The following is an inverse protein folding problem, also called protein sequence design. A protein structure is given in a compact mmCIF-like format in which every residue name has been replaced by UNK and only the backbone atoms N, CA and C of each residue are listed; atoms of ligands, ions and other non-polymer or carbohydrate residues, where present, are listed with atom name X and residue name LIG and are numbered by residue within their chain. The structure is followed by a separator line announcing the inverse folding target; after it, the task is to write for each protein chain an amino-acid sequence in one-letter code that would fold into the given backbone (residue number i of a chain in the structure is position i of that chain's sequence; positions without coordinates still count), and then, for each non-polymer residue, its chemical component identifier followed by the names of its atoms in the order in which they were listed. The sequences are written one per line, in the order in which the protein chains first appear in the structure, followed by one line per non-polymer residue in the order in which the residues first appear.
data_IF_889985001525
#
_entry.id   IF_889985001525
#
_cell.length_a   1.000
_cell.length_b   1.000
_cell.length_c   1.000
_cell.angle_alpha   90.00
_cell.angle_beta   90.00
_cell.angle_gamma   90.00
#
_symmetry.space_group_name_H-M   'P 1'
#
loop_
_entity.id
_entity.type
_entity.pdbx_description
1 polymer ?
#
# COMPACT_ATOMS: atom_id res chain seq x y z
N UNK A 1 2.13 56.59 26.58
CA UNK A 1 3.52 56.50 26.06
C UNK A 1 4.49 55.40 26.21
N UNK A 2 4.54 55.03 27.61
CA UNK A 2 5.50 54.01 27.88
C UNK A 2 5.31 52.54 27.40
N UNK A 3 3.75 52.07 27.65
CA UNK A 3 2.84 50.93 27.13
C UNK A 3 3.12 50.47 25.55
N UNK A 4 3.67 51.84 24.89
CA UNK A 4 3.62 51.89 23.06
C UNK A 4 4.64 51.96 22.68
N UNK A 5 6.30 51.52 23.73
CA UNK A 5 7.64 51.36 23.46
C UNK A 5 7.80 49.97 23.77
N UNK A 6 7.03 49.19 24.60
CA UNK A 6 7.02 47.60 25.00
C UNK A 6 6.98 46.87 23.70
N UNK A 7 5.32 47.16 23.26
CA UNK A 7 5.11 46.16 22.48
C UNK A 7 5.68 46.64 21.09
N UNK A 8 6.68 46.99 20.92
CA UNK A 8 6.93 47.99 19.46
C UNK A 8 8.76 46.73 19.67
N UNK A 9 9.16 46.92 20.69
CA UNK A 9 10.21 45.83 21.14
C UNK A 9 9.89 44.21 21.05
N UNK A 10 9.24 44.32 21.79
CA UNK A 10 8.80 42.38 21.48
C UNK A 10 8.18 42.00 20.03
N UNK A 11 7.37 43.18 19.46
CA UNK A 11 7.10 42.09 18.13
C UNK A 11 8.65 42.70 16.34
N UNK A 12 9.53 43.39 17.01
CA UNK A 12 10.77 42.84 16.47
C UNK A 12 11.56 42.45 16.31
N UNK A 13 11.63 41.93 17.70
CA UNK A 13 12.62 40.55 18.60
C UNK A 13 12.06 38.98 17.66
N UNK A 14 10.32 39.17 17.32
CA UNK A 14 9.82 37.99 17.03
C UNK A 14 9.91 37.77 15.50
N UNK A 15 10.17 38.60 14.56
CA UNK A 15 10.75 38.86 13.55
C UNK A 15 11.75 37.91 12.92
N UNK A 16 12.83 37.73 14.08
CA UNK A 16 14.24 37.15 13.53
C UNK A 16 14.60 35.35 14.41
N UNK A 17 13.48 34.92 15.40
CA UNK A 17 13.15 33.62 15.45
C UNK A 17 12.13 32.81 15.25
N UNK A 18 12.33 32.80 13.87
CA UNK A 18 11.06 31.64 12.87
C UNK A 18 11.90 31.18 11.44
N UNK A 19 11.76 29.84 11.70
CA UNK A 19 11.81 29.18 10.56
C UNK A 19 11.09 29.39 9.54
N UNK A 20 11.70 29.88 8.22
CA UNK A 20 11.04 30.52 7.18
C UNK A 20 9.74 30.61 7.28
N UNK A 21 8.64 30.34 6.51
CA UNK A 21 7.03 30.51 6.43
C UNK A 21 6.38 30.47 8.20
N UNK A 22 6.98 29.35 8.87
CA UNK A 22 6.66 28.60 9.84
C UNK A 22 6.25 29.24 11.19
N UNK A 23 5.54 29.59 12.06
CA UNK A 23 5.46 29.46 13.54
C UNK A 23 6.33 29.08 14.16
N UNK A 24 7.47 28.23 13.19
CA UNK A 24 8.61 27.23 14.56
C UNK A 24 9.60 28.23 14.92
N UNK A 25 10.10 28.04 16.14
CA UNK A 25 11.19 28.57 16.28
C UNK A 25 12.72 27.92 16.45
N UNK A 26 13.50 28.81 15.37
CA UNK A 26 15.01 28.46 15.10
C UNK A 26 15.96 27.97 16.67
N UNK A 27 15.15 28.96 16.89
CA UNK A 27 16.37 28.72 18.89
C UNK A 27 15.95 27.36 19.29
N UNK A 28 15.05 27.18 19.23
CA UNK A 28 14.32 26.05 19.67
C UNK A 28 15.11 24.69 18.89
N UNK A 29 14.71 24.84 17.46
CA UNK A 29 15.38 23.95 16.86
C UNK A 29 16.81 23.41 17.23
N UNK A 30 17.84 25.07 17.18
CA UNK A 30 19.22 24.81 17.17
C UNK A 30 19.42 24.50 18.82
N UNK A 31 18.52 24.35 19.73
CA UNK A 31 19.06 23.71 20.96
C UNK A 31 19.03 22.59 21.17
N UNK A 32 18.54 21.74 20.73
CA UNK A 32 18.29 20.28 19.73
C UNK A 32 19.85 19.68 18.83
N UNK A 33 19.51 20.59 18.31
CA UNK A 33 20.90 20.15 17.35
C UNK A 33 22.33 20.60 18.46
N UNK A 34 22.33 20.93 19.29
CA UNK A 34 23.28 21.24 19.91
C UNK A 34 23.64 20.50 20.78
N UNK A 35 22.71 19.48 21.17
CA UNK A 35 22.50 18.09 22.22
C UNK A 35 23.24 17.23 21.17
N UNK A 36 22.72 16.81 20.24
CA UNK A 36 23.36 15.67 19.32
C UNK A 36 24.89 15.85 18.60
N UNK A 37 25.62 17.24 18.88
CA UNK A 37 26.94 18.01 18.77
C UNK A 37 28.05 17.55 19.77
N UNK A 38 27.34 17.04 20.95
CA UNK A 38 28.42 17.03 21.96
C UNK A 38 27.74 15.34 23.15
N UNK A 39 28.03 14.44 22.94
CA UNK A 39 28.17 13.50 23.51
C UNK A 39 27.51 13.02 24.30
N UNK A 40 28.85 13.33 25.40
CA UNK A 40 28.34 13.59 26.84
C UNK A 40 27.11 14.01 27.38
N UNK A 41 27.00 15.56 26.65
CA UNK A 41 25.78 16.20 26.78
C UNK A 41 24.56 15.64 26.42
N UNK A 42 24.98 15.18 25.27
CA UNK A 42 23.71 14.27 24.51
C UNK A 42 22.78 12.79 25.51
N UNK A 43 23.88 12.05 25.89
CA UNK A 43 23.69 10.72 26.94
C UNK A 43 22.59 11.44 28.57
N UNK A 44 23.31 12.83 28.34
CA UNK A 44 22.84 12.96 29.77
C UNK A 44 21.41 13.29 29.90
N UNK A 45 21.15 13.97 28.85
CA UNK A 45 20.05 14.67 28.15
C UNK A 45 18.82 13.39 27.48
N UNK A 46 19.48 12.69 26.98
CA UNK A 46 18.49 11.50 26.40
C UNK A 46 17.79 10.51 27.45
N UNK A 47 18.10 10.81 29.06
CA UNK A 47 17.36 10.28 30.29
C UNK A 47 16.62 10.94 30.99
N UNK A 48 16.39 12.48 30.31
CA UNK A 48 15.29 13.64 30.76
C UNK A 48 14.14 13.45 29.59
N UNK A 49 12.82 13.10 30.19
CA UNK A 49 11.87 13.03 29.59
C UNK A 49 11.70 14.42 28.65
N UNK A 50 11.95 15.38 29.08
CA UNK A 50 12.00 17.09 28.75
C UNK A 50 12.77 16.83 27.42
N UNK A 51 13.99 16.32 27.06
CA UNK A 51 14.46 16.22 25.87
C UNK A 51 14.03 15.06 24.43
N UNK A 52 13.46 14.15 25.33
CA UNK A 52 12.74 13.02 24.11
C UNK A 52 11.36 13.71 23.78
N UNK A 53 10.25 14.97 24.97
CA UNK A 53 9.48 15.41 24.29
C UNK A 53 10.48 16.87 23.40
N UNK A 54 11.07 17.33 23.59
CA UNK A 54 11.66 18.46 22.70
C UNK A 54 12.18 17.68 21.45
N UNK A 55 12.07 16.55 21.24
CA UNK A 55 12.78 15.53 19.78
C UNK A 55 11.38 15.22 19.52
N UNK A 56 9.88 14.94 20.45
CA UNK A 56 8.93 14.73 19.62
C UNK A 56 8.35 15.74 18.94
N UNK A 57 8.39 17.06 19.28
CA UNK A 57 8.12 18.10 18.96
C UNK A 57 8.90 18.16 18.00
N UNK A 58 10.37 18.76 17.39
CA UNK A 58 10.89 18.52 16.38
C UNK A 58 10.81 17.34 15.18
N UNK A 59 9.72 16.23 15.90
CA UNK A 59 9.27 15.22 14.89
C UNK A 59 8.47 15.85 14.05
N UNK A 60 7.49 15.89 15.00
CA UNK A 60 6.09 17.10 14.44
C UNK A 60 6.38 18.15 13.47
N UNK A 61 7.44 19.06 13.81
CA UNK A 61 7.97 20.36 13.24
C UNK A 61 8.21 19.86 11.58
N UNK A 62 8.95 18.71 11.61
CA UNK A 62 9.65 17.63 10.50
C UNK A 62 8.15 17.83 8.80
N UNK A 63 7.25 17.89 9.82
CA UNK A 63 6.06 18.11 8.51
C UNK A 63 6.07 18.72 7.17
N UNK A 64 6.47 20.01 8.14
CA UNK A 64 6.94 21.70 7.69
C UNK A 64 8.03 21.58 6.74
N UNK A 65 8.21 21.54 5.37
CA UNK A 65 9.47 22.06 4.01
C UNK A 65 10.32 22.98 4.80
N UNK A 66 9.96 24.22 5.71
CA UNK A 66 10.77 25.32 5.63
C UNK A 66 11.74 24.65 6.81
N UNK A 67 11.09 24.04 8.26
CA UNK A 67 11.47 22.82 8.84
C UNK A 67 12.93 21.91 8.26
N UNK A 68 12.58 20.93 7.35
CA UNK A 68 13.43 20.28 6.95
C UNK A 68 14.63 21.13 6.42
N UNK A 69 14.33 22.41 5.37
CA UNK A 69 15.40 22.82 4.43
C UNK A 69 16.12 23.31 5.44
N UNK A 70 15.85 24.13 6.86
CA UNK A 70 16.66 24.73 8.13
C UNK A 70 17.63 23.49 8.82
N UNK A 71 17.32 22.10 9.18
CA UNK A 71 17.47 21.46 9.22
C UNK A 71 19.20 20.64 8.72
N UNK A 72 18.32 20.84 7.10
CA UNK A 72 19.69 20.51 6.29
C UNK A 72 20.43 21.10 6.01
N UNK A 73 20.61 23.03 6.34
CA UNK A 73 21.34 23.77 6.04
C UNK A 73 22.66 23.11 8.02
N UNK A 74 21.96 23.02 8.26
CA UNK A 74 22.54 22.65 9.77
C UNK A 74 23.39 20.96 9.63
N UNK A 75 23.01 20.15 8.47
CA UNK A 75 23.29 18.80 8.34
C UNK A 75 22.77 17.96 9.35
N UNK A 76 21.49 18.03 9.84
CA UNK A 76 21.03 16.97 11.01
C UNK A 76 21.61 15.83 10.87
N UNK A 77 21.50 15.09 9.82
CA UNK A 77 21.61 13.56 9.61
C UNK A 77 23.14 13.45 9.64
N UNK A 78 24.38 14.38 9.37
CA UNK A 78 25.40 13.91 10.20
C UNK A 78 25.80 14.04 11.61
N UNK A 79 25.08 14.63 11.93
CA UNK A 79 24.77 15.14 13.73
C UNK A 79 24.28 13.92 14.42
N UNK A 80 23.31 13.08 13.61
CA UNK A 80 22.40 11.76 14.06
C UNK A 80 23.15 10.78 14.20
N UNK A 81 24.11 11.16 12.81
CA UNK A 81 25.50 9.97 12.73
C UNK A 81 26.34 9.85 13.43
N UNK A 82 26.41 10.69 14.15
CA UNK A 82 27.71 11.09 15.20
C UNK A 82 27.23 10.91 16.39
N UNK A 83 25.60 11.22 16.46
CA UNK A 83 24.90 10.76 18.07
C UNK A 83 24.54 9.17 17.87
N UNK A 84 24.94 8.48 16.90
CA UNK A 84 24.23 6.47 17.25
C UNK A 84 25.07 6.26 18.13
N UNK A 85 26.20 5.89 18.91
CA UNK A 85 27.22 5.11 19.94
C UNK A 85 26.11 5.74 21.06
N UNK A 86 25.12 6.50 21.20
CA UNK A 86 24.64 6.75 22.54
C UNK A 86 22.74 6.45 22.54
N UNK A 87 22.11 6.35 21.26
CA UNK A 87 21.22 6.12 20.94
C UNK A 87 20.65 4.77 20.88
N UNK A 88 20.33 4.59 22.53
CA UNK A 88 20.16 3.14 22.46
C UNK A 88 18.59 2.36 22.83
N UNK A 89 17.62 3.51 22.92
CA UNK A 89 16.22 3.30 23.60
C UNK A 89 15.07 3.16 22.43
N UNK A 90 14.43 2.81 21.97
CA UNK A 90 13.46 1.76 20.79
C UNK A 90 12.38 3.22 20.64
N UNK A 91 12.23 4.05 21.98
CA UNK A 91 11.34 5.47 21.60
C UNK A 91 12.59 6.43 21.17
N UNK A 92 13.79 6.55 21.15
CA UNK A 92 14.62 7.23 21.01
C UNK A 92 14.52 7.23 19.17
N UNK A 93 15.04 5.99 19.10
CA UNK A 93 14.94 5.20 18.21
C UNK A 93 13.66 5.20 16.92
N UNK A 94 12.69 5.39 17.73
CA UNK A 94 11.31 5.34 16.70
C UNK A 94 11.30 6.88 16.39
N UNK A 95 11.61 8.02 17.01
CA UNK A 95 11.61 9.66 16.92
C UNK A 95 12.06 9.76 15.83
N UNK A 96 14.05 9.04 16.08
CA UNK A 96 15.18 9.86 15.30
C UNK A 96 14.70 8.93 13.12
N UNK A 97 14.20 7.33 13.39
CA UNK A 97 13.58 7.50 12.32
C UNK A 97 12.75 8.39 11.56
N UNK A 98 11.96 8.20 12.36
CA UNK A 98 10.67 9.49 12.07
C UNK A 98 11.22 10.65 11.68
N UNK A 99 12.02 11.52 12.44
CA UNK A 99 12.31 12.28 11.66
C UNK A 99 12.71 12.84 10.44
N UNK A 100 13.62 11.50 10.19
CA UNK A 100 14.30 11.25 9.23
C UNK A 100 13.07 10.64 7.80
N UNK A 101 12.28 10.08 8.57
CA UNK A 101 11.67 9.57 6.98
C UNK A 101 10.97 10.38 6.51
N UNK A 102 10.38 11.90 7.70
CA UNK A 102 9.87 13.27 7.30
C UNK A 102 10.29 13.96 6.25
N UNK A 103 11.99 13.61 6.56
CA UNK A 103 12.59 14.79 5.92
C UNK A 103 13.05 14.05 4.51
N UNK A 104 13.27 12.72 4.36
CA UNK A 104 13.27 11.60 2.93
C UNK A 104 12.11 12.01 1.88
N UNK A 105 10.76 12.61 2.70
CA UNK A 105 9.97 13.43 1.38
C UNK A 105 10.98 14.50 0.38
N UNK A 106 12.02 14.61 0.54
CA UNK A 106 12.62 15.53 -0.51
C UNK A 106 14.03 14.80 -1.25
N UNK A 107 14.60 14.74 -1.89
CA UNK A 107 15.09 13.75 -3.06
C UNK A 107 16.66 14.01 -2.81
N UNK A 108 16.92 15.58 -2.25
CA UNK A 108 18.07 15.95 -1.68
C UNK A 108 18.74 15.29 0.23
N UNK A 109 17.41 15.13 0.49
CA UNK A 109 17.81 14.39 1.76
C UNK A 109 18.24 12.93 1.26
N UNK A 110 17.41 12.20 0.30
CA UNK A 110 17.59 10.61 0.17
C UNK A 110 18.78 10.76 -0.54
N UNK A 111 19.44 11.49 -1.38
CA UNK A 111 20.44 11.53 -1.63
C UNK A 111 21.76 11.93 -0.58
N UNK A 112 21.48 12.56 0.64
CA UNK A 112 22.36 12.50 1.87
C UNK A 112 22.44 11.12 2.40
N UNK A 113 21.23 10.88 2.78
CA UNK A 113 20.95 9.98 3.21
C UNK A 113 21.98 8.28 2.98
N UNK A 114 21.65 8.13 1.41
CA UNK A 114 22.21 6.81 0.46
C UNK A 114 23.55 7.18 0.11
N UNK A 115 24.47 8.23 1.20
CA UNK A 115 25.80 8.11 1.48
C UNK A 115 26.65 7.76 3.05
N UNK A 116 25.75 7.38 3.43
CA UNK A 116 25.92 7.38 4.88
C UNK A 116 25.72 6.09 5.68
N UNK A 117 26.60 4.54 4.78
CA UNK A 117 26.50 3.65 5.03
C UNK A 117 25.84 3.67 7.03
N UNK A 118 27.19 3.98 7.70
CA UNK A 118 26.33 3.82 9.23
C UNK A 118 25.32 3.94 9.39
N UNK A 119 24.87 5.13 9.09
CA UNK A 119 23.36 5.57 9.74
C UNK A 119 22.12 4.93 8.71
N UNK A 120 22.57 4.44 7.49
CA UNK A 120 21.72 3.61 6.86
C UNK A 120 21.59 2.14 7.37
N UNK A 121 22.66 1.37 7.89
CA UNK A 121 22.93 -0.01 8.22
C UNK A 121 22.36 0.07 9.69
N UNK A 122 22.77 0.94 10.50
CA UNK A 122 21.77 1.44 11.95
C UNK A 122 20.40 0.95 11.57
N UNK A 123 19.60 1.77 10.81
CA UNK A 123 18.25 1.94 10.73
C UNK A 123 17.94 0.73 10.00
N UNK A 124 18.76 0.39 9.30
CA UNK A 124 18.20 -1.30 8.58
C UNK A 124 18.32 -2.23 9.48
N UNK A 125 18.69 -2.17 10.31
CA UNK A 125 19.12 -3.45 11.61
C UNK A 125 18.19 -3.42 12.08
N UNK A 126 17.29 -2.22 12.69
CA UNK A 126 15.77 -2.28 12.95
C UNK A 126 14.76 -3.11 12.60
N UNK A 127 15.08 -3.91 11.17
CA UNK A 127 13.60 -4.53 10.74
C UNK A 127 14.00 -5.42 11.65
N UNK A 128 14.55 -6.08 12.24
CA UNK A 128 14.42 -7.16 13.41
C UNK A 128 14.12 -7.18 14.59
N UNK A 129 13.58 -6.02 14.74
CA UNK A 129 12.85 -5.41 16.50
C UNK A 129 11.73 -6.07 16.28
N UNK A 130 11.45 -6.64 17.64
CA UNK A 130 9.98 -6.46 18.55
C UNK A 130 9.09 -5.40 18.57
N UNK A 131 10.35 -4.05 18.26
CA UNK A 131 9.49 -2.91 18.69
C UNK A 131 8.19 -2.32 17.59
N UNK A 132 7.09 -2.10 17.82
CA UNK A 132 6.29 -1.84 16.20
C UNK A 132 6.06 -0.62 16.13
N UNK A 133 6.50 0.57 16.68
CA UNK A 133 6.57 1.95 16.37
C UNK A 133 7.58 2.52 15.69
N UNK A 134 8.99 1.25 16.15
CA UNK A 134 10.39 1.39 15.14
C UNK A 134 10.08 0.78 14.00
N UNK A 135 9.43 -0.39 14.40
CA UNK A 135 9.10 -0.93 12.66
C UNK A 135 8.25 0.02 11.45
N UNK A 136 7.22 0.46 12.05
CA UNK A 136 5.96 1.23 11.65
C UNK A 136 6.91 2.78 10.89
N UNK A 137 7.86 3.35 11.49
CA UNK A 137 8.77 4.40 11.06
C UNK A 137 9.80 3.97 9.62
N UNK A 138 10.53 2.47 10.30
CA UNK A 138 11.82 2.04 9.27
C UNK A 138 10.33 1.48 7.92
N UNK A 139 9.50 1.03 7.72
CA UNK A 139 8.72 0.51 6.87
C UNK A 139 8.63 2.36 5.65
N UNK A 140 8.15 3.22 6.85
CA UNK A 140 7.25 4.56 6.10
C UNK A 140 9.00 5.04 5.51
N UNK A 141 9.85 4.69 6.32
CA UNK A 141 11.26 5.93 5.47
C UNK A 141 11.83 5.14 4.22
N UNK A 142 11.67 3.70 4.30
CA UNK A 142 11.96 2.72 3.38
C UNK A 142 10.96 3.14 1.71
N UNK A 143 9.43 2.93 2.47
CA UNK A 143 8.63 3.66 1.25
C UNK A 143 9.20 4.96 0.53
N UNK A 144 9.24 5.61 1.40
CA UNK A 144 9.38 6.93 1.09
C UNK A 144 10.95 7.64 0.43
N UNK A 145 11.86 6.74 0.66
CA UNK A 145 13.15 6.79 -0.04
C UNK A 145 13.15 5.90 -1.30
N UNK A 146 12.18 4.62 -1.59
CA UNK A 146 12.01 4.12 -2.50
C UNK A 146 11.50 4.84 -3.89
N UNK A 147 10.53 5.86 -3.29
CA UNK A 147 9.99 6.52 -4.16
C UNK A 147 10.41 8.00 -5.05
N UNK A 148 11.51 8.61 -4.48
CA UNK A 148 12.37 9.23 -4.82
C UNK A 148 13.81 8.59 -5.05
N UNK A 149 14.03 7.28 -5.41
CA UNK A 149 15.61 6.96 -5.43
C UNK A 149 15.59 6.40 -7.38
N UNK A 150 16.80 7.07 -7.95
CA UNK A 150 17.19 6.84 -8.78
C UNK A 150 17.95 5.11 -8.73
N UNK A 151 18.27 4.92 -10.20
CA UNK A 151 18.90 3.32 -10.34
C UNK A 151 20.12 3.12 -9.53
N UNK A 152 20.73 3.88 -8.87
CA UNK A 152 22.06 3.70 -8.30
C UNK A 152 21.53 3.66 -6.67
N UNK A 153 20.80 4.29 -6.44
CA UNK A 153 19.98 4.39 -5.25
C UNK A 153 19.27 3.13 -5.15
N UNK A 154 18.34 2.30 -5.35
CA UNK A 154 18.11 1.75 -5.79
C UNK A 154 18.79 0.05 -6.24
N UNK A 155 19.85 -0.07 -6.73
CA UNK A 155 20.76 -1.19 -6.45
C UNK A 155 21.14 -1.05 -4.89
N UNK A 156 21.77 -0.03 -4.40
CA UNK A 156 22.25 0.12 -3.02
C UNK A 156 20.81 -0.36 -1.83
N UNK A 157 19.59 -0.14 -2.24
CA UNK A 157 18.85 -0.24 -1.11
C UNK A 157 18.54 -1.79 -1.46
N UNK A 158 18.81 -2.55 -2.81
CA UNK A 158 18.87 -3.94 -2.92
C UNK A 158 19.55 -4.68 -2.38
N UNK A 159 20.71 -4.21 -2.51
CA UNK A 159 21.67 -5.04 -1.86
C UNK A 159 21.69 -4.42 0.34
N UNK A 160 21.19 -3.97 0.46
CA UNK A 160 20.61 -3.45 1.91
C UNK A 160 19.48 -4.33 2.02
N UNK A 161 18.49 -5.21 1.53
CA UNK A 161 17.52 -5.82 1.84
C UNK A 161 18.11 -6.99 1.75
N UNK A 162 19.21 -7.63 1.30
CA UNK A 162 19.74 -9.11 0.72
C UNK A 162 20.74 -8.98 2.45
N UNK A 163 21.14 -7.79 3.05
CA UNK A 163 21.85 -7.81 4.35
C UNK A 163 21.39 -7.84 5.34
N UNK A 164 20.07 -7.28 5.73
CA UNK A 164 19.31 -7.70 6.57
C UNK A 164 18.30 -8.10 6.80
N UNK A 165 18.03 -9.29 5.76
CA UNK A 165 17.18 -10.66 5.56
C UNK A 165 15.77 -10.12 5.82
N UNK A 166 15.80 -8.78 4.93
CA UNK A 166 14.65 -7.86 4.63
C UNK A 166 13.25 -8.45 4.52
N UNK A 167 12.88 -9.10 3.38
CA UNK A 167 11.99 -10.40 3.30
C UNK A 167 11.45 -10.60 4.06
N UNK A 168 12.12 -11.83 4.76
CA UNK A 168 11.95 -12.61 5.73
C UNK A 168 11.38 -11.57 6.83
N UNK A 169 11.68 -10.65 7.11
CA UNK A 169 11.47 -9.84 8.60
C UNK A 169 10.22 -9.16 8.03
N UNK A 170 10.05 -8.86 6.77
CA UNK A 170 8.53 -8.39 6.11
C UNK A 170 7.47 -9.53 6.51
N UNK A 171 7.79 -10.54 6.17
CA UNK A 171 6.98 -11.66 5.67
C UNK A 171 6.55 -11.98 7.49
N UNK A 172 7.54 -12.20 8.12
CA UNK A 172 7.22 -12.56 9.76
C UNK A 172 6.53 -11.32 10.28
N UNK A 173 6.42 -10.00 10.13
CA UNK A 173 5.75 -9.27 10.69
C UNK A 173 3.82 -9.18 9.83
N UNK A 174 3.70 -9.64 8.67
CA UNK A 174 2.41 -9.86 8.03
C UNK A 174 1.91 -10.71 8.58
N UNK A 175 3.09 -12.09 8.73
CA UNK A 175 2.01 -13.25 9.71
C UNK A 175 1.97 -13.60 10.76
N UNK A 176 2.65 -12.41 11.72
CA UNK A 176 2.58 -12.95 12.87
C UNK A 176 2.18 -12.17 13.89
N UNK A 177 2.04 -10.64 13.42
CA UNK A 177 1.59 -9.40 14.32
C UNK A 177 -0.18 -9.17 14.14
N UNK A 178 -0.31 -8.64 15.27
CA UNK A 178 -1.47 -8.09 15.88
C UNK A 178 -1.94 -6.77 15.52
N UNK A 179 -0.66 -6.05 15.91
CA UNK A 179 -0.52 -4.63 15.58
C UNK A 179 -1.60 -3.88 14.30
N UNK A 180 -1.85 -3.45 14.42
CA UNK A 180 -2.84 -3.00 13.06
C UNK A 180 -2.44 -1.96 12.07
N UNK A 181 -1.38 -1.08 12.58
CA UNK A 181 -1.10 0.04 12.15
C UNK A 181 0.43 -0.69 11.66
N UNK A 182 0.91 -1.67 12.38
CA UNK A 182 2.00 -2.34 11.89
C UNK A 182 1.92 -3.37 10.37
N UNK A 183 0.84 -3.72 10.56
CA UNK A 183 0.54 -4.92 9.67
C UNK A 183 -0.33 -4.02 8.47
N UNK A 184 -0.36 -2.56 8.58
CA UNK A 184 -0.97 -1.75 7.06
C UNK A 184 -0.15 -1.27 6.66
N UNK A 185 0.87 -0.77 7.31
CA UNK A 185 2.27 -0.30 7.09
C UNK A 185 3.18 -0.71 6.49
N UNK A 186 3.24 -2.47 6.69
CA UNK A 186 3.76 -3.61 6.18
C UNK A 186 3.46 -3.64 4.82
N UNK A 187 2.14 -3.71 4.56
CA UNK A 187 1.28 -4.16 3.30
C UNK A 187 1.41 -2.91 2.43
N UNK A 188 1.37 -1.49 3.08
CA UNK A 188 1.59 -0.82 1.90
C UNK A 188 3.36 -0.68 1.05
N UNK A 189 4.05 -1.23 2.66
CA UNK A 189 5.75 -1.37 2.33
C UNK A 189 5.75 -2.42 0.90
N UNK A 190 5.41 -3.63 1.76
CA UNK A 190 5.15 -4.49 0.31
C UNK A 190 4.99 -4.08 -1.21
N UNK A 191 3.67 -3.36 -0.86
CA UNK A 191 2.97 -2.39 -2.54
C UNK A 191 4.22 -1.65 -2.89
N UNK A 192 4.86 -0.95 -1.99
CA UNK A 192 6.15 0.07 -2.68
C UNK A 192 7.43 -0.76 -3.01
N UNK A 193 7.58 -1.66 -2.17
CA UNK A 193 8.67 -2.72 -2.92
C UNK A 193 8.01 -3.32 -4.24
N UNK A 194 6.77 -3.69 -4.26
CA UNK A 194 6.23 -4.28 -5.53
C UNK A 194 6.02 -3.36 -7.07
N UNK A 195 5.66 -1.91 -6.28
CA UNK A 195 5.75 -1.09 -7.16
C UNK A 195 7.36 -0.12 -7.79
N UNK A 196 8.06 -0.42 -7.02
CA UNK A 196 9.45 0.76 -7.34
C UNK A 196 10.43 -0.55 -7.85
N UNK A 197 10.76 -2.12 -6.82
CA UNK A 197 11.61 -2.79 -7.16
C UNK A 197 11.44 -3.60 -8.17
N UNK A 198 10.33 -3.72 -8.55
CA UNK A 198 9.67 -5.04 -9.35
C UNK A 198 9.73 -4.07 -10.90
N UNK A 199 10.96 -3.76 -11.08
CA UNK A 199 11.25 -2.96 -12.54
C UNK A 199 12.01 -4.11 -13.36
N UNK A 200 12.14 -4.04 -14.88
CA UNK A 200 12.95 -4.67 -15.77
C UNK A 200 14.13 -4.84 -15.15
N UNK A 201 14.55 -3.70 -14.62
CA UNK A 201 16.60 -3.76 -14.63
C UNK A 201 16.45 -4.43 -13.19
N UNK A 202 15.46 -4.46 -12.27
CA UNK A 202 15.74 -5.43 -11.28
C UNK A 202 15.36 -6.37 -10.67
N UNK A 203 14.13 -6.80 -11.83
CA UNK A 203 13.22 -8.37 -11.66
C UNK A 203 13.57 -9.69 -11.16
N UNK A 204 15.48 -9.99 -11.16
CA UNK A 204 15.66 -11.11 -11.39
C UNK A 204 16.03 -10.87 -9.67
N UNK A 205 16.55 -9.59 -9.22
CA UNK A 205 16.82 -9.29 -7.67
C UNK A 205 15.79 -9.50 -6.57
N UNK A 206 14.43 -8.59 -7.68
CA UNK A 206 13.28 -8.43 -6.75
C UNK A 206 12.61 -10.10 -6.52
N UNK A 207 12.67 -10.87 -7.81
CA UNK A 207 11.87 -12.32 -7.54
C UNK A 207 12.62 -13.10 -6.62
N UNK A 208 14.23 -13.20 -6.92
CA UNK A 208 14.69 -14.20 -5.87
C UNK A 208 14.82 -13.82 -4.22
N UNK A 209 14.52 -12.06 -3.81
CA UNK A 209 13.87 -11.36 -2.24
C UNK A 209 12.69 -12.13 -1.73
N UNK A 210 12.19 -11.20 -2.97
CA UNK A 210 10.51 -10.99 -2.69
C UNK A 210 9.30 -12.48 -3.11
N UNK A 211 9.55 -13.17 -3.54
CA UNK A 211 8.75 -14.02 -4.24
C UNK A 211 8.98 -15.66 -3.92
N UNK A 212 8.77 -15.77 -2.90
CA UNK A 212 9.00 -16.62 -2.28
C UNK A 212 7.70 -17.88 -1.70
N UNK A 213 7.96 -19.30 -1.73
CA UNK A 213 6.59 -20.13 -1.32
C UNK A 213 5.06 -19.31 -1.03
N UNK A 214 6.04 -19.16 0.46
CA UNK A 214 4.78 -19.02 1.77
C UNK A 214 4.64 -17.21 1.93
N UNK A 215 5.20 -16.21 0.61
CA UNK A 215 5.00 -15.00 0.84
C UNK A 215 3.03 -14.65 0.47
N UNK A 216 2.65 -15.57 -0.20
CA UNK A 216 1.20 -14.61 -0.32
C UNK A 216 0.15 -15.36 0.47
N UNK A 217 0.87 -16.75 1.45
CA UNK A 217 0.41 -17.13 2.46
C UNK A 217 0.48 -16.10 4.12
N UNK A 218 1.68 -15.70 4.06
CA UNK A 218 2.11 -13.95 4.92
C UNK A 218 1.17 -13.27 4.63
N UNK A 219 0.69 -13.02 3.19
CA UNK A 219 -0.04 -11.65 3.03
C UNK A 219 -1.49 -12.19 3.17
N UNK A 220 -1.79 -12.90 3.23
CA UNK A 220 -3.55 -13.51 3.67
C UNK A 220 -3.53 -13.66 4.88
N UNK A 221 -2.84 -13.73 5.86
CA UNK A 221 -2.29 -13.73 7.15
C UNK A 221 -3.11 -12.39 7.66
N UNK A 222 -2.10 -11.01 7.13
CA UNK A 222 -2.12 -10.19 7.70
C UNK A 222 -3.45 -9.17 7.28
N UNK A 223 -4.19 -9.82 6.04
CA UNK A 223 -5.31 -9.29 5.09
C UNK A 223 -6.47 -9.74 6.22
N UNK A 224 -6.33 -11.21 6.69
CA UNK A 224 -7.28 -11.94 7.40
C UNK A 224 -7.11 -11.09 8.79
N UNK A 225 -6.61 -10.89 9.13
CA UNK A 225 -6.26 -10.14 10.47
C UNK A 225 -6.94 -8.74 10.38
N UNK A 226 -6.66 -7.87 9.82
CA UNK A 226 -7.01 -6.61 9.26
C UNK A 226 -9.07 -6.29 8.79
N UNK A 227 -8.81 -7.38 7.78
CA UNK A 227 -9.86 -7.13 7.17
C UNK A 227 -10.82 -8.34 7.31
N UNK A 228 -11.16 -9.06 8.47
CA UNK A 228 -11.98 -9.89 8.88
C UNK A 228 -11.93 -10.47 10.00
N UNK A 229 -10.92 -10.09 10.43
CA UNK A 229 -10.74 -10.70 12.07
C UNK A 229 -11.33 -8.99 13.14
N UNK A 230 -10.52 -7.50 12.33
CA UNK A 230 -10.48 -6.61 12.47
C UNK A 230 -11.39 -5.67 11.98
N UNK A 231 -12.53 -6.19 11.16
CA UNK A 231 -12.87 -5.26 10.02
C UNK A 231 -13.99 -3.92 10.96
N UNK A 232 -14.35 -4.70 12.25
CA UNK A 232 -15.20 -3.29 12.65
C UNK A 232 -14.75 -1.86 13.25
N UNK A 233 -13.30 -2.07 13.63
CA UNK A 233 -12.05 -1.34 13.71
C UNK A 233 -11.49 -0.70 12.81
N UNK A 234 -11.83 -1.02 11.36
CA UNK A 234 -11.19 -0.50 10.28
C UNK A 234 -12.05 0.61 9.47
N UNK A 235 -11.47 1.81 9.07
CA UNK A 235 -12.80 2.60 8.31
C UNK A 235 -12.87 2.13 6.65
N UNK A 236 -14.06 2.71 6.59
CA UNK A 236 -14.35 2.15 4.95
C UNK A 236 -13.23 2.55 4.04
N UNK A 237 -12.78 3.52 3.64
CA UNK A 237 -11.35 4.04 2.84
C UNK A 237 -10.37 3.04 3.23
N UNK A 238 -9.86 3.02 4.62
CA UNK A 238 -8.50 1.79 4.80
C UNK A 238 -8.64 0.24 4.22
N UNK A 239 -10.30 0.00 4.53
CA UNK A 239 -10.66 -1.20 4.09
C UNK A 239 -10.36 -1.46 2.72
N UNK A 240 -11.28 -0.51 1.99
CA UNK A 240 -10.93 -0.68 0.35
C UNK A 240 -9.41 -0.71 0.03
N UNK A 241 -8.84 0.05 0.63
CA UNK A 241 -7.12 0.57 0.53
C UNK A 241 -6.57 -0.85 0.52
N UNK A 242 -6.64 -1.44 1.82
CA UNK A 242 -6.08 -3.24 2.23
C UNK A 242 -6.24 -3.90 1.10
N UNK A 243 -7.57 -3.77 0.60
CA UNK A 243 -8.73 -4.56 -0.47
C UNK A 243 -7.55 -4.87 -1.54
N UNK A 244 -7.42 -3.63 -2.34
CA UNK A 244 -6.56 -2.76 -3.13
C UNK A 244 -5.39 -3.60 -3.46
N UNK A 245 -4.60 -3.37 -2.18
CA UNK A 245 -3.67 -3.27 -2.34
C UNK A 245 -2.93 -4.88 -2.29
N UNK A 246 -3.26 -5.65 -1.37
CA UNK A 246 -3.58 -6.93 -1.13
C UNK A 246 -3.39 -7.72 -2.82
N UNK A 247 -4.64 -7.27 -3.24
CA UNK A 247 -4.64 -7.80 -4.44
C UNK A 247 -3.97 -7.59 -5.78
N UNK A 248 -3.49 -6.12 -5.16
CA UNK A 248 -2.18 -5.90 -6.22
C UNK A 248 -0.75 -6.41 -5.81
N UNK A 249 -0.60 -6.76 -4.75
CA UNK A 249 0.89 -7.17 -4.28
C UNK A 249 0.68 -8.96 -5.14
N UNK A 250 -0.79 -9.47 -5.01
CA UNK A 250 -0.82 -10.89 -5.59
C UNK A 250 -0.76 -10.75 -6.74
N UNK A 251 -1.06 -9.93 -7.83
CA UNK A 251 -1.27 -9.11 -9.10
C UNK A 251 0.49 -9.76 -9.70
N UNK A 252 1.00 -8.91 -8.77
CA UNK A 252 2.50 -8.32 -9.27
C UNK A 252 3.10 -9.78 -8.85
N UNK A 253 3.21 -10.52 -7.64
CA UNK A 253 4.01 -11.81 -7.66
C UNK A 253 2.96 -12.92 -8.89
N UNK A 254 2.20 -12.90 -9.05
CA UNK A 254 1.55 -14.03 -10.06
C UNK A 254 1.99 -13.71 -11.69
N UNK A 255 2.47 -12.69 -11.94
CA UNK A 255 3.41 -12.04 -13.37
C UNK A 255 4.66 -13.05 -13.49
N UNK A 256 5.36 -14.17 -12.52
CA UNK A 256 6.08 -14.43 -13.12
C UNK A 256 5.70 -16.18 -13.70
N UNK A 257 6.71 -16.31 -14.16
CA UNK A 257 6.84 -17.71 -15.10
C UNK A 257 6.36 -18.93 -14.62
N UNK A 258 6.89 -19.24 -13.49
CA UNK A 258 6.53 -20.08 -13.00
C UNK A 258 6.32 -20.11 -11.00
N UNK A 259 5.27 -19.28 -10.95
CA UNK A 259 4.24 -18.47 -10.14
C UNK A 259 2.94 -19.98 -9.68
N UNK A 260 3.01 -20.44 -10.82
CA UNK A 260 1.81 -21.80 -10.74
C UNK A 260 2.83 -22.57 -9.77
N UNK A 261 3.95 -22.60 -10.05
CA UNK A 261 4.41 -24.14 -9.15
C UNK A 261 5.17 -23.40 -7.97
N UNK A 262 5.18 -22.22 -8.11
CA UNK A 262 5.95 -20.93 -6.70
C UNK A 262 5.16 -21.35 -5.55
N UNK A 263 3.63 -20.76 -6.32
CA UNK A 263 2.57 -20.67 -5.15
C UNK A 263 1.23 -21.80 -5.09
N UNK A 264 1.50 -22.94 -5.74
CA UNK A 264 1.12 -24.18 -5.79
C UNK A 264 0.17 -24.37 -4.09
N UNK A 265 0.85 -24.44 -3.04
CA UNK A 265 0.70 -24.33 -1.66
C UNK A 265 -0.61 -22.77 -1.23
N UNK A 266 -0.15 -22.33 -1.46
CA UNK A 266 -0.98 -20.64 -1.50
C UNK A 266 -2.08 -20.43 -1.83
N UNK A 267 -2.54 -21.36 -2.65
CA UNK A 267 -3.83 -20.95 -3.98
C UNK A 267 -5.38 -20.82 -2.79
N UNK A 268 -5.47 -21.64 -1.62
CA UNK A 268 -6.37 -21.46 -0.81
C UNK A 268 -6.50 -20.25 0.07
N UNK A 269 -5.42 -19.93 0.10
CA UNK A 269 -5.31 -18.39 1.03
C UNK A 269 -5.40 -17.02 0.00
N UNK A 270 -5.24 -17.41 -1.44
CA UNK A 270 -5.67 -16.59 -2.14
C UNK A 270 -7.35 -16.76 -2.74
N UNK A 271 -7.45 -17.47 -2.89
CA UNK A 271 -8.90 -18.15 -3.26
C UNK A 271 -10.03 -17.42 -1.94
N UNK A 272 -9.37 -16.92 -0.49
CA UNK A 272 -10.04 -16.52 0.83
C UNK A 272 -10.02 -15.16 0.59
N UNK A 273 -8.77 -14.76 0.31
CA UNK A 273 -8.73 -12.86 -0.13
C UNK A 273 -9.46 -12.47 -1.17
N UNK A 274 -9.50 -13.05 -2.36
CA UNK A 274 -10.17 -12.87 -3.27
C UNK A 274 -11.61 -12.73 -2.89
N UNK A 275 -12.55 -14.08 -2.08
CA UNK A 275 -13.90 -14.17 -1.78
C UNK A 275 -14.23 -13.29 -0.93
N UNK A 276 -13.21 -12.58 0.07
CA UNK A 276 -13.47 -11.29 0.98
C UNK A 276 -13.89 -10.22 0.45
N UNK A 277 -13.11 -9.95 -0.92
CA UNK A 277 -13.20 -8.52 -1.51
C UNK A 277 -14.46 -8.50 -2.96
N UNK A 278 -14.40 -9.44 -3.02
CA UNK A 278 -15.24 -9.74 -4.23
C UNK A 278 -16.91 -9.72 -3.51
N UNK A 279 -17.17 -10.18 -2.54
CA UNK A 279 -18.40 -10.59 -1.78
C UNK A 279 -18.90 -9.23 -0.79
N UNK A 280 -17.36 -8.42 -0.87
CA UNK A 280 -17.87 -6.43 -0.49
C UNK A 280 -18.12 -6.29 -1.41
N UNK A 281 -17.37 -6.51 -2.50
CA UNK A 281 -17.83 -5.25 -3.82
C UNK A 281 -19.10 -5.83 -4.36
N UNK A 282 -19.70 -6.99 -4.47
CA UNK A 282 -21.14 -7.57 -4.59
C UNK A 282 -22.02 -6.79 -4.07
N UNK A 283 -21.95 -6.98 -2.50
CA UNK A 283 -22.39 -6.12 -1.57
C UNK A 283 -22.70 -4.47 -2.05
N UNK A 284 -21.83 -3.91 -2.47
CA UNK A 284 -21.68 -2.66 -2.61
C UNK A 284 -22.51 -2.45 -4.21
N UNK A 285 -22.38 -3.09 -5.12
CA UNK A 285 -23.23 -2.76 -6.09
C UNK A 285 -24.45 -3.52 -5.96
N UNK A 286 -24.71 -4.52 -5.83
CA UNK A 286 -26.00 -5.53 -5.88
C UNK A 286 -26.67 -4.96 -4.63
N UNK A 287 -26.30 -4.83 -3.99
CA UNK A 287 -27.40 -4.17 -2.28
C UNK A 287 -27.66 -3.17 -1.96
N UNK A 288 -26.39 -2.34 -2.85
CA UNK A 288 -26.69 -0.88 -1.58
C UNK A 288 -26.32 -0.46 -3.33
N UNK A 289 -26.45 -0.58 -4.35
CA UNK A 289 -26.67 -0.03 -5.62
C UNK A 289 -25.63 1.34 -5.50
N UNK A 290 -23.94 1.20 -5.07
CA UNK A 290 -23.14 1.92 -5.04
C UNK A 290 -22.12 1.60 -6.58
N UNK A 291 -22.33 2.73 -6.95
CA UNK A 291 -20.53 1.90 -8.08
C UNK A 291 -19.31 2.74 -7.77
N UNK A 292 -18.17 1.47 -7.95
CA UNK A 292 -16.90 1.90 -7.97
C UNK A 292 -16.32 1.47 -8.97
N UNK A 293 -15.27 2.52 -9.26
CA UNK A 293 -14.49 2.58 -10.69
C UNK A 293 -13.24 1.50 -10.22
N UNK A 294 -12.87 1.40 -9.10
CA UNK A 294 -11.74 0.81 -8.19
C UNK A 294 -12.28 -0.58 -8.65
N UNK A 295 -13.60 -0.95 -8.47
CA UNK A 295 -14.13 -2.63 -8.86
C UNK A 295 -13.57 -3.11 -10.19
N UNK A 296 -13.70 -2.14 -11.82
CA UNK A 296 -12.89 -2.62 -12.78
C UNK A 296 -11.87 -3.02 -12.54
N UNK A 297 -10.83 -2.41 -11.88
CA UNK A 297 -9.25 -2.88 -11.48
C UNK A 297 -9.08 -3.96 -10.66
N UNK A 298 -9.73 -3.90 -9.63
CA UNK A 298 -10.24 -5.44 -9.13
C UNK A 298 -10.81 -6.39 -9.77
N UNK A 299 -11.46 -6.63 -10.67
CA UNK A 299 -12.18 -7.36 -11.39
C UNK A 299 -10.83 -7.99 -12.51
N UNK A 300 -10.35 -6.79 -13.03
CA UNK A 300 -9.38 -7.50 -14.27
C UNK A 300 -7.73 -8.25 -13.37
N UNK A 301 -7.87 -7.53 -11.82
CA UNK A 301 -6.86 -8.37 -10.95
C UNK A 301 -7.04 -9.84 -10.87
N UNK A 302 -8.24 -10.05 -10.34
CA UNK A 302 -9.11 -10.99 -10.30
C UNK A 302 -9.06 -12.35 -11.04
N UNK A 303 -9.40 -11.93 -12.60
CA UNK A 303 -9.37 -12.59 -13.86
C UNK A 303 -7.85 -12.86 -13.61
N UNK A 304 -6.96 -12.21 -14.23
CA UNK A 304 -5.27 -12.03 -14.29
C UNK A 304 -4.97 -13.29 -13.13
N UNK A 305 -5.32 -13.30 -11.69
CA UNK A 305 -4.82 -14.36 -10.93
C UNK A 305 -5.46 -15.60 -10.93
N UNK A 306 -6.68 -15.88 -11.00
CA UNK A 306 -7.89 -17.10 -11.43
C UNK A 306 -6.86 -17.77 -12.54
N UNK A 307 -6.57 -17.31 -13.61
CA UNK A 307 -5.48 -17.88 -14.88
C UNK A 307 -4.44 -18.36 -14.03
N UNK A 308 -3.27 -17.42 -14.33
CA UNK A 308 -1.94 -17.19 -13.76
C UNK A 308 -1.98 -18.59 -12.88
N UNK A 309 -2.82 -18.41 -11.46
CA UNK A 309 -2.91 -19.22 -10.44
C UNK A 309 -3.46 -20.88 -10.94
N UNK A 310 -4.17 -20.75 -11.89
CA UNK A 310 -5.13 -21.84 -12.20
C UNK A 310 -5.89 -22.95 -10.87
N UNK A 311 -6.56 -21.43 -10.48
CA UNK A 311 -7.55 -21.50 -9.13
C UNK A 311 -8.54 -22.65 -9.86
N UNK A 312 -8.56 -23.41 -8.93
CA UNK A 312 -9.98 -24.78 -9.32
C UNK A 312 -10.37 -25.39 -8.00
N UNK A 313 -9.82 -24.96 -6.71
CA UNK A 313 -10.19 -25.71 -5.99
C UNK A 313 -11.75 -25.18 -4.50
N UNK A 314 -11.79 -24.52 -5.03
CA UNK A 314 -13.55 -23.95 -4.02
C UNK A 314 -14.17 -22.57 -5.48
N UNK A 315 -14.26 -23.03 -6.74
CA UNK A 315 -14.58 -22.00 -7.36
C UNK A 315 -15.71 -21.08 -6.77
N UNK A 316 -17.00 -21.75 -6.44
CA UNK A 316 -17.89 -20.54 -5.42
C UNK A 316 -17.66 -19.56 -4.74
N UNK A 317 -16.24 -19.25 -4.49
CA UNK A 317 -16.05 -18.34 -3.32
C UNK A 317 -15.57 -17.09 -4.41
N UNK A 318 -15.06 -17.22 -5.40
CA UNK A 318 -14.98 -16.29 -6.59
C UNK A 318 -15.92 -15.96 -8.15
N UNK A 319 -16.66 -17.25 -7.75
CA UNK A 319 -17.88 -17.68 -9.30
C UNK A 319 -19.35 -16.77 -8.70
N UNK A 320 -19.24 -17.21 -7.22
CA UNK A 320 -20.76 -16.68 -6.77
C UNK A 320 -21.46 -15.34 -7.21
N UNK A 321 -19.99 -14.52 -6.44
CA UNK A 321 -19.70 -13.22 -6.13
C UNK A 321 -20.12 -12.35 -7.33
N UNK A 322 -18.94 -12.84 -8.53
CA UNK A 322 -18.88 -12.60 -9.53
C UNK A 322 -20.26 -12.55 -10.58
N UNK A 323 -21.02 -13.35 -10.41
CA UNK A 323 -22.36 -14.20 -11.47
C UNK A 323 -23.33 -13.11 -10.52
N UNK A 324 -23.15 -12.87 -9.45
CA UNK A 324 -24.39 -11.76 -8.92
C UNK A 324 -24.21 -10.61 -9.46
N UNK A 325 -22.85 -9.76 -9.26
CA UNK A 325 -22.64 -8.67 -9.76
C UNK A 325 -22.91 -8.56 -11.87
N UNK A 326 -22.65 -9.60 -12.50
CA UNK A 326 -22.78 -9.93 -13.41
C UNK A 326 -24.60 -9.62 -14.05
N UNK A 327 -25.46 -10.65 -12.95
CA UNK A 327 -26.65 -10.67 -13.19
C UNK A 327 -26.74 -8.70 -13.05
N UNK A 328 -26.65 -8.30 -11.94
CA UNK A 328 -27.20 -6.91 -11.73
C UNK A 328 -26.59 -5.94 -12.39
N UNK A 329 -25.30 -5.71 -13.13
CA UNK A 329 -24.63 -5.26 -14.25
C UNK A 329 -26.00 -5.38 -15.76
N UNK A 330 -26.17 -6.48 -15.97
CA UNK A 330 -27.20 -6.94 -17.02
C UNK A 330 -28.99 -6.69 -16.89
N UNK A 331 -28.90 -6.33 -16.00
CA UNK A 331 -30.46 -6.19 -15.49
C UNK A 331 -30.14 -4.32 -15.73
N UNK A 332 -29.15 -3.69 -14.92
CA UNK A 332 -29.12 -1.91 -15.46
C UNK A 332 -28.92 -1.61 -16.61
N UNK A 333 -28.37 -2.69 -18.03
CA UNK A 333 -28.44 -2.21 -18.90
C UNK A 333 -30.42 -2.34 -19.57
N UNK A 334 -31.10 -3.54 -18.97
CA UNK A 334 -31.84 -3.80 -19.38
C UNK A 334 -33.32 -3.05 -18.69
N UNK A 335 -33.25 -3.05 -17.29
CA UNK A 335 -34.17 -2.05 -16.92
C UNK A 335 -34.78 -0.48 -17.37
N UNK A 336 -33.56 0.26 -18.47
CA UNK A 336 -33.81 1.59 -18.55
C UNK A 336 -34.96 1.25 -19.71
N UNK A 337 -35.88 0.90 -19.71
CA UNK A 337 -37.47 0.97 -20.26
C UNK A 337 -38.33 0.94 -19.52
N UNK A 338 -38.45 0.69 -18.15
CA UNK A 338 -39.72 1.67 -16.99
C UNK A 338 -39.07 1.81 -15.48
N UNK A 339 -38.80 3.41 -15.70
CA UNK A 339 -38.64 3.77 -14.37
C UNK A 339 -37.48 3.54 -13.76
N UNK A 340 -36.08 3.81 -13.80
CA UNK A 340 -35.00 3.67 -13.91
C UNK A 340 -34.90 5.09 -12.13
N UNK A 341 -34.58 4.92 -10.65
CA UNK A 341 -34.24 5.16 -9.84
C UNK A 341 -33.12 6.01 -9.71
N UNK A 342 -32.38 6.18 -10.88
CA UNK A 342 -31.09 6.72 -11.35
C UNK A 342 -31.57 8.32 -11.68
N UNK A 343 -30.60 9.57 -11.24
CA UNK A 343 -30.67 10.67 -12.25
C UNK A 343 -30.14 10.39 -13.70
N UNK A 344 -30.56 11.54 -14.70
CA UNK A 344 -30.42 11.50 -15.99
C UNK A 344 -28.87 11.37 -16.35
N UNK A 345 -28.22 12.30 -15.53
CA UNK A 345 -26.79 12.65 -15.86
C UNK A 345 -25.82 11.01 -15.57
N UNK A 346 -26.70 10.62 -14.50
CA UNK A 346 -25.64 9.07 -13.48
C UNK A 346 -25.69 7.71 -15.30
N UNK A 347 -26.36 8.33 -16.29
CA UNK A 347 -27.18 6.88 -17.08
C UNK A 347 -25.85 6.91 -18.17
N UNK A 348 -25.32 7.65 -18.03
CA UNK A 348 -23.56 7.52 -19.11
C UNK A 348 -22.57 6.92 -18.66
N UNK A 349 -22.47 7.47 -17.02
CA UNK A 349 -21.23 6.85 -16.60
C UNK A 349 -21.63 5.54 -15.79
N UNK A 350 -23.00 4.98 -15.37
CA UNK A 350 -23.27 3.96 -14.99
C UNK A 350 -23.24 2.55 -16.50
N UNK A 351 -23.39 3.30 -18.04
CA UNK A 351 -23.58 2.81 -18.80
C UNK A 351 -22.08 2.09 -19.08
N UNK A 352 -21.11 3.41 -19.33
CA UNK A 352 -19.62 2.95 -19.33
C UNK A 352 -19.15 2.30 -18.52
N UNK A 353 -19.44 2.19 -16.82
CA UNK A 353 -18.83 1.54 -15.86
C UNK A 353 -19.30 -0.39 -16.03
N UNK A 354 -20.61 -0.32 -16.84
CA UNK A 354 -21.01 -1.58 -17.24
C UNK A 354 -20.21 -2.34 -18.00
N UNK A 355 -19.78 -1.30 -19.14
CA UNK A 355 -18.99 -1.93 -20.69
C UNK A 355 -17.68 -2.40 -19.73
N UNK A 356 -17.21 -1.41 -19.01
CA UNK A 356 -16.08 -1.55 -18.55
C UNK A 356 -15.69 -2.79 -17.16
N UNK A 357 -16.83 -3.43 -16.78
CA UNK A 357 -16.87 -4.57 -16.01
C UNK A 357 -17.61 -5.69 -16.53
N UNK A 358 -17.90 -5.61 -17.86
CA UNK A 358 -18.10 -6.72 -18.70
C UNK A 358 -17.37 -7.98 -18.92
N UNK A 359 -16.20 -7.41 -19.75
CA UNK A 359 -15.68 -8.56 -19.93
C UNK A 359 -14.29 -9.06 -18.72
N UNK A 360 -14.17 -8.42 -17.89
CA UNK A 360 -13.46 -9.07 -16.86
C UNK A 360 -13.86 -10.04 -15.74
N UNK A 361 -15.54 -9.98 -15.65
CA UNK A 361 -16.69 -10.87 -14.81
C UNK A 361 -16.85 -11.88 -16.05
N UNK A 362 -17.12 -11.67 -17.11
CA UNK A 362 -17.02 -12.63 -18.34
C UNK A 362 -15.87 -13.89 -17.92
N UNK A 363 -14.97 -13.57 -18.11
CA UNK A 363 -13.50 -13.98 -18.06
C UNK A 363 -13.34 -15.02 -16.87
N UNK A 364 -13.46 -14.57 -15.37
CA UNK A 364 -13.71 -15.46 -14.26
C UNK A 364 -14.73 -16.16 -14.61
N UNK A 365 -16.37 -16.09 -15.01
CA UNK A 365 -17.13 -17.00 -14.80
C UNK A 365 -17.33 -17.92 -16.23
N UNK A 366 -15.97 -18.00 -17.35
CA UNK A 366 -15.89 -19.00 -18.18
C UNK A 366 -14.92 -19.29 -17.45
N UNK A 367 -13.71 -18.93 -17.14
CA UNK A 367 -12.73 -19.22 -16.11
C UNK A 367 -13.16 -20.77 -15.61
N UNK A 368 -13.89 -20.31 -14.77
CA UNK A 368 -14.85 -21.34 -13.84
C UNK A 368 -15.34 -22.46 -14.83
N UNK A 369 -16.54 -22.58 -15.55
CA UNK A 369 -16.73 -22.69 -16.57
C UNK A 369 -16.10 -24.24 -16.82
N UNK A 370 -14.64 -23.38 -18.11
CA UNK A 370 -13.63 -24.34 -18.71
C UNK A 370 -12.90 -25.10 -17.53
N UNK A 371 -13.19 -24.81 -16.18
CA UNK A 371 -12.34 -25.97 -15.07
C UNK A 371 -13.17 -26.81 -14.26
N UNK A 372 -14.54 -26.89 -14.67
CA UNK A 372 -15.42 -27.59 -13.69
C UNK A 372 -15.17 -28.82 -13.97
N UNK A 373 -15.28 -29.88 -12.82
CA UNK A 373 -15.36 -31.12 -13.23
C UNK A 373 -16.85 -31.91 -13.35
N UNK A 374 -17.05 -32.74 -13.82
CA UNK A 374 -18.26 -33.62 -14.15
C UNK A 374 -19.19 -33.15 -12.82
N UNK A 375 -18.33 -34.11 -11.39
CA UNK A 375 -19.08 -34.16 -10.28
C UNK A 375 -19.26 -32.68 -10.05
N UNK A 376 -18.54 -31.66 -9.89
CA UNK A 376 -19.11 -30.20 -9.62
C UNK A 376 -20.37 -29.97 -10.49
N UNK A 377 -20.06 -29.89 -11.90
CA UNK A 377 -21.36 -29.91 -12.42
C UNK A 377 -22.64 -30.51 -12.19
N UNK A 378 -22.28 -31.76 -11.68
CA UNK A 378 -23.30 -32.31 -10.57
C UNK A 378 -24.31 -31.78 -9.43
N UNK A 379 -23.21 -30.68 -8.79
CA UNK A 379 -23.78 -30.17 -7.62
C UNK A 379 -24.01 -28.82 -8.51
N UNK A 380 -24.40 -28.55 -9.08
CA UNK A 380 -24.88 -26.96 -9.65
C UNK A 380 -25.62 -27.91 -10.86
N UNK A 381 -25.89 -29.27 -10.88
CA UNK A 381 -27.26 -29.86 -12.27
C UNK A 381 -28.51 -29.78 -11.25
N UNK A 382 -28.51 -29.26 -9.67
CA UNK A 382 -29.64 -28.94 -8.89
C UNK A 382 -29.90 -27.32 -9.62
N UNK A 383 -29.28 -26.75 -10.22
CA UNK A 383 -29.50 -25.40 -11.09
C UNK A 383 -29.25 -25.28 -12.85
N UNK A 384 -29.50 -26.79 -13.08
CA UNK A 384 -29.06 -27.03 -14.50
C UNK A 384 -29.72 -25.23 -15.43
N UNK A 385 -30.95 -25.02 -14.96
CA UNK A 385 -32.15 -23.69 -15.83
C UNK A 385 -30.77 -22.73 -15.09
N UNK A 386 -29.87 -22.43 -14.37
CA UNK A 386 -29.35 -21.37 -13.92
C UNK A 386 -28.24 -21.50 -14.60
N UNK A 387 -27.67 -22.50 -15.15
CA UNK A 387 -26.06 -22.77 -16.17
C UNK A 387 -26.54 -22.43 -17.38
N UNK A 388 -27.72 -23.16 -17.72
CA UNK A 388 -28.73 -22.92 -19.15
C UNK A 388 -28.84 -21.53 -19.30
N UNK A 389 -29.33 -20.63 -18.33
CA UNK A 389 -29.62 -19.07 -18.11
C UNK A 389 -28.58 -18.68 -18.63
N UNK A 390 -27.51 -18.92 -17.75
CA UNK A 390 -25.95 -17.75 -17.39
C UNK A 390 -25.21 -17.98 -19.41
N UNK A 391 -25.61 -19.28 -19.93
CA UNK A 391 -25.11 -19.29 -20.91
C UNK A 391 -25.73 -18.75 -21.90
N UNK A 392 -26.92 -18.95 -22.10
CA UNK A 392 -27.75 -17.95 -22.83
C UNK A 392 -28.03 -16.74 -22.45
N UNK A 393 -28.39 -16.00 -21.54
CA UNK A 393 -27.46 -14.28 -21.29
C UNK A 393 -26.41 -14.12 -21.71
N UNK A 394 -25.24 -15.36 -21.79
CA UNK A 394 -23.86 -14.48 -21.91
C UNK A 394 -23.80 -14.52 -23.45
N UNK A 395 -24.29 -15.26 -24.23
CA UNK A 395 -24.60 -15.50 -25.61
C UNK A 395 -25.35 -14.49 -26.30
N UNK A 396 -26.25 -14.11 -25.46
CA UNK A 396 -27.08 -13.24 -25.79
C UNK A 396 -26.15 -11.70 -25.90
N UNK A 397 -25.31 -11.24 -24.61
CA UNK A 397 -24.36 -10.16 -24.40
C UNK A 397 -23.19 -10.44 -25.44
N UNK A 398 -23.04 -11.37 -25.86
CA UNK A 398 -21.86 -11.70 -26.66
C UNK A 398 -22.20 -10.91 -27.82
N UNK A 399 -23.38 -11.70 -28.42
CA UNK A 399 -24.29 -11.16 -29.74
C UNK A 399 -24.43 -9.99 -29.78
N UNK A 400 -24.62 -8.74 -28.74
CA UNK A 400 -25.10 -7.93 -29.07
C UNK A 400 -24.26 -6.92 -29.49
N UNK A 401 -22.94 -6.56 -29.60
CA UNK A 401 -21.77 -5.82 -30.25
C UNK A 401 -20.56 -6.62 -30.54
N UNK A 402 -19.78 -6.38 -31.80
CA UNK A 402 -18.47 -6.69 -31.90
C UNK A 402 -17.79 -6.07 -31.11
N UNK A 403 -16.67 -6.87 -30.17
CA UNK A 403 -15.87 -6.98 -29.39
C UNK A 403 -14.46 -6.42 -30.30
N UNK A 404 -14.26 -5.13 -30.13
CA UNK A 404 -13.15 -4.41 -30.28
C UNK A 404 -11.77 -5.32 -29.80
N UNK A 405 -10.87 -6.24 -30.82
CA UNK A 405 -10.05 -6.67 -29.08
C UNK A 405 -8.87 -5.56 -29.46
N UNK A 406 -8.64 -4.66 -28.65
CA UNK A 406 -7.42 -4.19 -28.88
C UNK A 406 -6.81 -4.65 -28.03
N UNK A 407 -6.21 -4.94 -28.20
CA UNK A 407 -4.78 -5.93 -27.12
C UNK A 407 -3.51 -5.11 -27.82
N UNK A 408 -3.15 -3.98 -26.99
CA UNK A 408 -1.94 -3.34 -27.43
C UNK A 408 -1.11 -3.03 -26.30
N UNK A 409 -0.71 -3.93 -25.40
CA UNK A 409 0.33 -4.46 -23.97
C UNK A 409 1.12 -3.07 -24.63
N UNK A 410 1.35 -2.35 -22.76
CA UNK A 410 2.17 -1.41 -22.77
C UNK A 410 2.23 0.11 -22.37
N UNK A 411 0.84 0.46 -21.68
CA UNK A 411 0.74 1.69 -21.44
C UNK A 411 0.36 2.15 -19.70
N UNK A 412 -0.12 0.80 -19.00
CA UNK A 412 -0.77 0.90 -17.89
C UNK A 412 0.08 1.27 -16.43
N UNK A 413 1.06 1.07 -16.66
CA UNK A 413 2.25 1.82 -15.91
C UNK A 413 2.44 2.90 -15.50
N UNK A 414 2.00 3.76 -16.86
CA UNK A 414 2.40 5.09 -16.78
C UNK A 414 1.75 6.24 -16.03
N UNK A 415 0.47 5.71 -16.28
CA UNK A 415 -1.22 6.84 -15.98
C UNK A 415 -0.96 6.23 -14.47
N UNK A 416 0.10 5.62 -13.51
CA UNK A 416 -0.94 5.19 -11.86
C UNK A 416 -0.23 6.32 -11.30
N UNK A 417 0.99 7.31 -11.69
CA UNK A 417 1.61 8.15 -11.10
C UNK A 417 0.88 9.47 -10.58
N UNK A 418 -0.55 9.63 -10.81
CA UNK A 418 -1.16 10.64 -10.79
C UNK A 418 -2.42 10.30 -9.47
N UNK A 419 -2.66 9.31 -9.28
CA UNK A 419 -3.69 8.82 -8.24
C UNK A 419 -2.92 9.26 -6.80
N UNK A 420 -1.58 8.69 -6.89
CA UNK A 420 -0.82 9.24 -5.89
C UNK A 420 -0.88 10.87 -5.56
N UNK A 421 -1.54 11.64 -5.66
CA UNK A 421 -2.01 13.34 -6.08
C UNK A 421 -3.03 13.17 -5.41
N UNK A 422 -3.22 12.67 -4.19
CA UNK A 422 -4.36 13.89 -3.25
C UNK A 422 -4.23 13.52 -2.08
#
# INVERSE_FOLDING_TARGET
MAEQMEDAETSSQVAGDVIGNTAYSERFVLKILLNFANLDRLKEELEKQSFVDDICVLWDMTMEKDVVLFLQKHEVLKLINFALPVIETSKIIDVIIGIIGNMCCHKEVVSVLMKMDDLLSFMMYHINTDESLVLIQLLRLVSGCLFLANDEEMETWMNLFVTVDYSSALYFILKNSSHLDLLFTALENLNSLCSYCNTEKFREKFYTLFVVPDALDCLTAAFTEMAVNNKATCSKIRLERIFFISLQIVLNFVEFTDAYEMFEGSKESVITLINVILVYYEDKLVVKKEIDLDLIDILMATSTIVMELKLTGLPEKYFEPSYNMWKATWSILHTDKDGSSFEESDKEELKDFVEKVKYPLALIICNYFGKMKPYDFYRFHLEIDRVQSIHDEMKRWLDSEPVETDMSSSRRVKNRRSRRRN
#
